data_IF_312758516897
#
_entry.id   IF_312758516897
#
_cell.length_a   1.000
_cell.length_b   1.000
_cell.length_c   1.000
_cell.angle_alpha   90.00
_cell.angle_beta   90.00
_cell.angle_gamma   90.00
#
_symmetry.space_group_name_H-M   'P 1'
#
loop_
_entity.id
_entity.type
_entity.pdbx_description
1 polymer ?
#
# COMPACT_ATOMS: atom_id res chain seq x y z
N UNK A 1 -3.58 -13.56 17.78
CA UNK A 1 -2.70 -13.18 18.66
C UNK A 1 -1.80 -11.92 18.23
N UNK A 2 -1.50 -10.95 19.61
CA UNK A 2 -0.84 -9.99 19.82
C UNK A 2 0.63 -10.44 19.90
N UNK A 3 1.35 -9.40 19.05
CA UNK A 3 2.82 -8.80 19.61
C UNK A 3 3.31 -8.10 19.15
N UNK A 4 4.00 -7.31 19.68
CA UNK A 4 4.84 -5.13 19.94
C UNK A 4 5.60 -5.42 18.62
N UNK A 5 6.03 -3.99 18.30
CA UNK A 5 7.13 -3.74 17.89
C UNK A 5 7.05 -1.99 18.56
N UNK A 6 8.54 -1.72 18.31
CA UNK A 6 9.10 -0.58 19.01
C UNK A 6 9.04 0.59 18.12
N UNK A 7 8.95 1.82 18.67
CA UNK A 7 8.57 3.30 18.17
C UNK A 7 9.15 4.44 18.38
N UNK A 8 10.02 5.26 17.09
CA UNK A 8 10.68 6.46 17.19
C UNK A 8 9.60 7.12 16.82
N UNK A 9 9.27 8.63 17.94
CA UNK A 9 8.28 9.70 17.52
C UNK A 9 8.15 10.59 16.34
N UNK A 10 7.35 11.08 15.90
CA UNK A 10 7.49 12.50 14.90
C UNK A 10 7.67 13.82 15.90
N UNK A 11 8.94 14.33 15.21
CA UNK A 11 8.83 15.51 15.50
C UNK A 11 8.19 16.64 15.43
N UNK A 12 7.74 17.64 16.73
CA UNK A 12 6.94 18.83 16.27
C UNK A 12 7.62 20.13 15.48
N UNK A 13 7.09 20.30 14.53
CA UNK A 13 7.31 21.53 13.72
C UNK A 13 7.56 23.23 14.73
N UNK A 14 8.84 23.22 15.32
CA UNK A 14 8.92 24.28 15.97
C UNK A 14 9.00 25.68 15.26
N UNK A 15 8.03 26.86 14.99
CA UNK A 15 8.26 27.75 13.86
C UNK A 15 9.35 28.72 14.94
N UNK A 16 10.67 28.65 13.76
CA UNK A 16 11.26 29.90 14.65
C UNK A 16 11.10 31.26 13.32
N UNK A 17 11.20 32.20 14.41
CA UNK A 17 11.02 33.73 13.88
C UNK A 17 12.59 34.15 13.39
N UNK A 18 12.57 34.77 11.83
CA UNK A 18 13.67 35.24 11.15
C UNK A 18 14.51 36.38 12.35
N UNK A 19 15.68 36.40 11.93
CA UNK A 19 16.70 38.00 12.93
C UNK A 19 16.63 38.72 11.85
N UNK A 20 16.43 40.16 12.09
CA UNK A 20 16.07 40.98 10.87
C UNK A 20 18.18 41.72 10.79
N UNK A 21 18.22 41.72 9.79
CA UNK A 21 19.02 41.66 8.40
C UNK A 21 19.47 43.32 8.73
N UNK A 22 21.31 43.66 9.01
CA UNK A 22 21.56 44.97 9.24
C UNK A 22 21.81 45.34 7.86
N UNK A 23 22.08 46.80 7.91
CA UNK A 23 22.22 47.80 6.14
C UNK A 23 23.33 47.84 5.65
N UNK A 24 23.12 47.77 4.63
CA UNK A 24 24.08 47.97 4.05
C UNK A 24 24.98 47.33 2.95
N UNK A 25 24.74 46.57 2.31
CA UNK A 25 25.32 45.92 1.08
C UNK A 25 24.88 45.99 -0.47
N UNK A 26 26.16 46.11 -1.49
CA UNK A 26 25.75 46.71 -3.00
C UNK A 26 25.01 45.57 -3.78
N UNK A 27 24.08 46.08 -4.87
CA UNK A 27 23.47 45.74 -5.70
C UNK A 27 24.61 44.78 -7.06
N UNK A 28 24.47 43.71 -6.75
CA UNK A 28 25.15 42.65 -8.49
C UNK A 28 24.65 41.24 -8.54
N UNK A 29 24.35 41.38 -9.27
CA UNK A 29 23.28 40.01 -9.86
C UNK A 29 24.48 38.82 -10.29
N UNK A 30 24.10 37.80 -9.90
CA UNK A 30 24.66 36.42 -10.62
C UNK A 30 24.72 35.69 -9.47
N UNK A 31 23.77 35.25 -8.90
CA UNK A 31 23.42 33.96 -8.35
C UNK A 31 23.43 32.61 -9.16
N UNK A 32 24.21 31.64 -9.50
CA UNK A 32 24.24 30.28 -9.32
C UNK A 32 23.26 29.76 -8.33
N UNK A 33 22.07 29.53 -8.51
CA UNK A 33 21.02 29.25 -7.76
C UNK A 33 21.82 27.89 -7.25
N UNK A 34 22.83 27.60 -6.17
CA UNK A 34 23.26 26.31 -5.28
C UNK A 34 21.13 26.13 -4.55
N UNK A 35 20.93 24.83 -5.57
CA UNK A 35 19.77 24.18 -4.80
C UNK A 35 20.14 23.72 -3.36
N UNK A 36 20.18 24.37 -2.77
CA UNK A 36 20.19 23.89 -1.15
C UNK A 36 19.28 22.91 -1.30
N UNK A 37 20.20 21.60 -1.37
CA UNK A 37 20.17 20.06 -0.46
C UNK A 37 19.36 20.35 0.95
N UNK A 38 17.78 20.57 0.32
CA UNK A 38 17.03 19.95 1.48
C UNK A 38 17.83 19.15 2.26
N UNK A 39 18.16 19.05 3.88
CA UNK A 39 18.74 18.41 4.61
C UNK A 39 18.14 17.48 4.47
N UNK A 40 18.24 15.84 4.31
CA UNK A 40 17.70 14.97 4.11
C UNK A 40 16.91 14.27 5.66
N UNK A 41 15.76 14.55 5.78
CA UNK A 41 15.41 14.20 7.18
C UNK A 41 15.52 12.73 6.45
N UNK A 42 15.67 12.00 7.65
CA UNK A 42 15.85 10.42 7.40
C UNK A 42 15.09 9.83 6.80
N UNK A 43 15.16 8.85 5.25
CA UNK A 43 14.49 7.74 4.72
C UNK A 43 14.11 7.06 5.65
N UNK A 44 12.79 7.57 6.37
CA UNK A 44 12.19 6.61 7.74
C UNK A 44 11.39 6.21 6.65
N UNK A 45 11.21 4.55 6.87
CA UNK A 45 10.26 3.66 6.50
C UNK A 45 9.26 3.65 7.40
N UNK A 46 7.94 3.84 7.06
CA UNK A 46 6.94 3.70 7.66
C UNK A 46 6.27 2.62 7.48
N UNK A 47 5.61 1.81 8.67
CA UNK A 47 5.21 0.17 8.76
C UNK A 47 3.95 0.37 10.04
N UNK A 48 2.72 0.12 9.31
CA UNK A 48 2.10 0.25 9.96
C UNK A 48 1.13 -1.14 9.88
N UNK A 49 0.79 -2.29 10.97
CA UNK A 49 -0.52 -3.33 10.42
C UNK A 49 -2.04 -2.48 10.74
N UNK A 50 -2.43 -3.27 9.53
CA UNK A 50 -4.09 -3.02 9.80
C UNK A 50 -5.01 -4.08 9.53
N UNK A 51 -6.06 -4.46 10.01
CA UNK A 51 -6.62 -5.59 9.70
C UNK A 51 -7.86 -4.87 9.13
N UNK A 52 -8.18 -5.75 7.65
CA UNK A 52 -9.31 -5.55 6.60
C UNK A 52 -10.59 -6.73 7.31
N UNK A 53 -11.41 -5.76 7.06
CA UNK A 53 -13.03 -6.92 7.54
C UNK A 53 -13.11 -8.31 6.77
N UNK A 54 -13.82 -8.85 7.45
CA UNK A 54 -13.63 -10.00 6.82
C UNK A 54 -14.45 -10.31 5.44
N UNK A 55 -13.92 -10.41 4.54
CA UNK A 55 -14.94 -11.22 3.22
C UNK A 55 -15.33 -12.69 3.00
N UNK A 56 -15.93 -12.31 2.35
CA UNK A 56 -16.28 -14.37 2.00
C UNK A 56 -15.72 -14.53 0.95
N UNK A 57 -15.62 -15.99 0.43
CA UNK A 57 -14.65 -16.01 -0.77
C UNK A 57 -15.35 -15.58 -1.58
N UNK A 58 -14.09 -14.70 -2.65
CA UNK A 58 -14.27 -14.03 -4.32
C UNK A 58 -13.29 -13.24 -4.11
N UNK A 59 -13.69 -12.24 -5.73
CA UNK A 59 -12.71 -10.94 -5.46
C UNK A 59 -13.00 -9.78 -5.33
N UNK A 60 -12.47 -8.86 -4.09
CA UNK A 60 -12.57 -8.00 -3.27
C UNK A 60 -12.25 -6.42 -3.82
N UNK A 61 -12.83 -5.66 -3.81
CA UNK A 61 -11.95 -4.35 -3.87
C UNK A 61 -12.14 -3.22 -2.59
N UNK A 62 -10.67 -3.34 -1.93
CA UNK A 62 -10.30 -3.36 -0.59
C UNK A 62 -9.47 -1.92 -0.22
N UNK A 63 -9.43 -1.46 -1.91
CA UNK A 63 -8.82 0.27 -1.58
C UNK A 63 -8.77 1.47 -0.33
N UNK A 64 -10.27 1.37 -0.41
CA UNK A 64 -10.89 2.46 0.38
C UNK A 64 -10.93 2.65 1.65
N UNK A 65 -10.56 1.02 1.80
CA UNK A 65 -10.92 -0.05 3.44
C UNK A 65 -9.58 -0.09 3.68
N UNK A 66 -8.21 0.34 2.98
CA UNK A 66 -6.83 0.49 2.93
C UNK A 66 -7.11 1.70 3.81
N UNK A 67 -6.95 3.02 2.17
CA UNK A 67 -6.77 4.38 2.81
C UNK A 67 -7.25 4.90 4.16
N UNK A 68 -8.57 4.32 4.66
CA UNK A 68 -9.19 4.68 5.85
C UNK A 68 -8.12 4.33 7.17
N UNK A 69 -7.59 3.18 6.47
CA UNK A 69 -7.06 2.49 7.85
C UNK A 69 -5.37 2.92 7.98
N UNK A 70 -4.80 3.92 7.07
CA UNK A 70 -3.25 4.64 6.82
C UNK A 70 -3.46 6.14 6.47
N UNK A 71 -4.36 7.07 7.27
CA UNK A 71 -4.48 8.08 7.44
C UNK A 71 -3.23 9.23 7.19
N UNK A 72 -2.26 8.18 7.79
CA UNK A 72 -0.82 9.04 8.13
C UNK A 72 -0.53 9.27 6.86
N UNK A 73 -0.50 8.36 6.04
CA UNK A 73 -0.07 8.49 4.37
C UNK A 73 0.11 10.09 3.28
N UNK A 74 -0.61 10.64 4.13
CA UNK A 74 -0.52 12.27 4.03
C UNK A 74 0.13 13.11 4.45
N UNK A 75 0.90 12.65 5.29
CA UNK A 75 2.44 12.71 5.46
C UNK A 75 3.44 12.65 4.58
N UNK A 76 3.27 11.90 4.02
CA UNK A 76 4.34 11.57 2.40
C UNK A 76 4.18 11.93 1.26
N UNK A 77 4.66 12.43 0.67
CA UNK A 77 4.57 13.60 -0.18
C UNK A 77 5.32 12.31 -1.05
N UNK A 78 6.34 11.44 -1.65
CA UNK A 78 6.58 10.72 -2.76
C UNK A 78 7.31 9.49 -1.85
N UNK A 79 6.87 8.60 -2.28
CA UNK A 79 7.27 7.34 -1.65
C UNK A 79 6.87 6.15 -2.39
N UNK A 80 6.80 4.79 -2.09
CA UNK A 80 6.58 3.76 -1.90
C UNK A 80 5.65 2.70 -1.12
N UNK A 81 4.37 2.38 -1.34
CA UNK A 81 3.80 1.66 -0.64
C UNK A 81 3.54 0.22 -0.68
N UNK A 82 4.39 -0.20 0.20
CA UNK A 82 4.16 -1.91 -0.13
C UNK A 82 3.49 -2.55 0.65
N UNK A 83 2.12 -3.44 0.51
CA UNK A 83 1.50 -3.63 1.14
C UNK A 83 1.13 -5.06 1.24
N UNK A 84 1.55 -5.86 2.44
CA UNK A 84 1.75 -7.47 2.27
C UNK A 84 0.59 -8.02 3.10
N UNK A 85 0.08 -8.99 2.86
CA UNK A 85 -1.15 -9.90 3.50
C UNK A 85 -0.34 -10.80 4.10
N UNK A 86 -0.44 -11.17 5.03
CA UNK A 86 0.12 -12.00 6.77
C UNK A 86 -0.56 -13.59 6.07
N UNK A 87 -1.15 -13.81 4.98
CA UNK A 87 -2.15 -15.11 4.45
C UNK A 87 -1.41 -15.70 3.54
N UNK A 88 -1.74 -17.37 3.43
CA UNK A 88 -0.61 -17.97 2.64
C UNK A 88 -2.15 -18.74 1.72
N UNK A 89 -3.67 -18.52 2.07
CA UNK A 89 -4.74 -18.88 0.85
C UNK A 89 -5.84 -17.43 0.85
N UNK A 90 -4.91 -16.42 0.66
CA UNK A 90 -5.23 -15.00 0.14
C UNK A 90 -4.35 -14.63 -0.39
N UNK A 91 -4.71 -13.84 -1.72
CA UNK A 91 -3.96 -12.64 -2.63
C UNK A 91 -4.06 -11.14 -2.28
N UNK A 92 -3.25 -10.44 -3.16
CA UNK A 92 -3.55 -8.59 -3.24
C UNK A 92 -3.27 -8.90 -4.58
N UNK A 93 -3.95 -8.16 -5.53
CA UNK A 93 -3.80 -7.77 -6.92
C UNK A 93 -3.92 -6.18 -7.08
N UNK A 94 -3.27 -5.46 -7.84
CA UNK A 94 -3.60 -4.66 -9.04
C UNK A 94 -4.61 -4.32 -9.68
N UNK A 95 -5.71 -4.33 -9.98
CA UNK A 95 -6.69 -5.05 -11.30
C UNK A 95 -7.67 -3.47 -11.32
N UNK A 96 -9.07 -4.05 -12.07
CA UNK A 96 -9.97 -2.66 -12.06
C UNK A 96 -10.95 -2.22 -11.10
N UNK A 97 -11.12 -1.39 -10.97
CA UNK A 97 -12.18 -0.55 -9.67
C UNK A 97 -13.46 -0.41 -10.00
N UNK A 98 -13.93 -0.33 -11.29
CA UNK A 98 -15.19 -0.18 -11.84
C UNK A 98 -15.80 -1.09 -12.05
N UNK A 99 -16.18 -1.57 -12.53
CA UNK A 99 -16.79 -2.22 -13.20
C UNK A 99 -17.32 -3.90 -12.12
N UNK A 100 -17.65 -3.95 -11.34
CA UNK A 100 -18.29 -4.99 -10.98
C UNK A 100 -18.07 -6.59 -11.47
N UNK A 101 -18.30 -7.05 -12.81
CA UNK A 101 -18.35 -7.33 -13.04
C UNK A 101 -17.12 -8.45 -13.49
N UNK A 102 -15.69 -7.97 -13.71
CA UNK A 102 -14.63 -8.42 -13.86
C UNK A 102 -13.75 -8.98 -12.67
N UNK A 103 -14.38 -8.40 -11.73
CA UNK A 103 -14.50 -9.21 -10.27
C UNK A 103 -14.95 -10.61 -10.14
N UNK A 104 -16.19 -10.42 -10.31
CA UNK A 104 -16.87 -12.22 -11.03
C UNK A 104 -16.17 -12.95 -11.89
N UNK A 105 -16.16 -12.61 -13.05
CA UNK A 105 -15.47 -12.95 -13.99
C UNK A 105 -14.35 -13.46 -13.71
N UNK A 106 -13.37 -12.89 -12.89
CA UNK A 106 -12.11 -13.28 -12.49
C UNK A 106 -11.95 -14.66 -11.53
N UNK A 107 -12.77 -14.48 -10.57
CA UNK A 107 -13.32 -15.00 -9.83
C UNK A 107 -13.62 -16.68 -10.33
N UNK A 108 -14.69 -16.79 -11.38
CA UNK A 108 -15.25 -17.81 -12.66
C UNK A 108 -14.27 -18.54 -13.00
N UNK A 109 -12.82 -17.77 -13.85
CA UNK A 109 -12.07 -18.24 -14.28
C UNK A 109 -10.74 -18.49 -13.45
N UNK A 110 -10.47 -17.88 -12.04
CA UNK A 110 -9.56 -18.63 -11.39
C UNK A 110 -9.83 -20.21 -10.64
N UNK A 111 -11.63 -20.16 -10.65
CA UNK A 111 -11.84 -21.37 -10.21
C UNK A 111 -12.25 -22.66 -11.56
N UNK A 112 -12.13 -22.00 -12.57
CA UNK A 112 -11.61 -23.04 -13.75
C UNK A 112 -10.13 -23.46 -13.59
N UNK A 113 -9.37 -22.57 -13.44
CA UNK A 113 -7.47 -22.67 -13.82
C UNK A 113 -7.27 -23.38 -12.27
N UNK A 114 -7.95 -23.65 -11.27
CA UNK A 114 -7.50 -24.37 -10.12
C UNK A 114 -8.82 -24.64 -9.56
N UNK A 115 -9.44 -25.55 -9.92
CA UNK A 115 -10.82 -26.34 -9.32
C UNK A 115 -10.71 -26.90 -8.11
N UNK A 116 -11.72 -26.63 -7.27
CA UNK A 116 -11.95 -27.67 -5.73
C UNK A 116 -12.16 -28.76 -6.66
N UNK A 117 -12.30 -29.59 -5.55
CA UNK A 117 -12.84 -31.01 -5.45
C UNK A 117 -11.73 -32.04 -6.19
N UNK A 118 -10.22 -31.26 -6.87
CA UNK A 118 -9.52 -32.20 -7.22
C UNK A 118 -8.76 -32.99 -5.99
N UNK A 119 -7.85 -34.16 -6.80
CA UNK A 119 -7.43 -35.13 -5.68
C UNK A 119 -5.89 -34.36 -4.98
N UNK A 120 -6.11 -33.21 -4.73
CA UNK A 120 -4.78 -32.29 -3.79
C UNK A 120 -4.77 -33.89 -2.83
N UNK A 121 -3.57 -33.51 -2.68
CA UNK A 121 -2.88 -34.45 -1.40
C UNK A 121 -3.39 -33.69 -0.13
N UNK A 122 -3.08 -31.72 0.20
CA UNK A 122 -3.41 -31.15 0.54
C UNK A 122 -4.83 -31.03 1.20
N UNK A 123 -5.81 -31.32 2.41
CA UNK A 123 -6.93 -31.52 2.27
C UNK A 123 -7.77 -31.28 3.65
N UNK A 124 -6.84 -30.85 4.75
CA UNK A 124 -7.48 -31.04 5.95
C UNK A 124 -7.82 -29.95 6.21
N UNK A 125 -8.29 -28.62 5.64
CA UNK A 125 -8.72 -27.91 6.08
C UNK A 125 -10.66 -27.48 5.33
N UNK A 126 -10.31 -28.51 4.13
CA UNK A 126 -11.80 -28.37 3.16
C UNK A 126 -11.41 -29.12 2.01
N UNK A 127 -12.49 -28.94 0.95
CA UNK A 127 -12.54 -28.63 -0.55
C UNK A 127 -11.47 -27.73 -0.95
N UNK A 128 -11.61 -26.24 -0.15
CA UNK A 128 -11.25 -25.09 -0.72
C UNK A 128 -9.65 -24.98 -0.53
N UNK A 129 -9.14 -25.30 0.68
CA UNK A 129 -7.81 -25.32 1.35
C UNK A 129 -6.57 -25.20 -0.03
N UNK A 130 -6.57 -26.70 -0.55
CA UNK A 130 -5.18 -26.37 -1.32
C UNK A 130 -5.49 -25.60 -2.84
N UNK A 131 -6.57 -25.42 -2.99
CA UNK A 131 -7.18 -24.08 -4.21
C UNK A 131 -6.86 -23.04 -4.04
N UNK A 132 -7.26 -22.53 -2.54
CA UNK A 132 -6.39 -21.38 -2.05
C UNK A 132 -5.59 -20.70 -1.99
N UNK A 133 -4.51 -21.84 -1.52
CA UNK A 133 -2.90 -21.84 -1.29
C UNK A 133 -2.62 -21.99 -2.46
N UNK A 134 -3.26 -23.04 -4.29
CA UNK A 134 -2.43 -22.40 -5.53
C UNK A 134 -2.81 -20.94 -5.86
N UNK A 135 -4.24 -20.33 -5.53
CA UNK A 135 -4.54 -19.11 -6.22
C UNK A 135 -3.69 -18.05 -5.63
N UNK A 136 -3.46 -18.22 -4.54
CA UNK A 136 -2.47 -17.63 -3.83
C UNK A 136 -1.14 -17.41 -4.07
N UNK A 137 -0.42 -18.54 -4.22
CA UNK A 137 0.73 -18.55 -4.90
C UNK A 137 1.10 -17.85 -6.38
N UNK A 138 0.02 -18.39 -7.25
CA UNK A 138 -0.09 -17.85 -8.58
C UNK A 138 -0.33 -15.79 -8.83
N UNK A 139 -0.72 -15.85 -7.84
CA UNK A 139 -1.38 -14.08 -7.73
C UNK A 139 -0.48 -13.38 -6.80
N UNK A 140 0.20 -14.10 -5.85
CA UNK A 140 1.04 -13.22 -4.73
C UNK A 140 0.14 -12.22 -2.96
N UNK A 141 1.30 -12.29 -2.83
CA UNK A 141 1.06 -11.89 -1.26
C UNK A 141 1.43 -10.28 -0.79
N UNK A 142 1.56 -9.83 -1.85
CA UNK A 142 1.94 -8.18 -1.95
C UNK A 142 1.67 -7.42 -3.50
N UNK A 143 1.08 -6.50 -3.07
CA UNK A 143 1.56 -5.31 -4.34
C UNK A 143 2.25 -4.02 -3.61
N UNK A 144 2.81 -3.58 -5.01
CA UNK A 144 3.96 -2.21 -4.55
C UNK A 144 2.74 -1.25 -5.41
N UNK A 145 2.50 0.01 -4.53
CA UNK A 145 1.86 1.29 -5.04
C UNK A 145 2.77 2.55 -5.24
N UNK A 146 3.18 3.58 -5.69
CA UNK A 146 3.58 4.79 -5.96
C UNK A 146 2.98 5.31 -4.88
N UNK A 147 3.28 6.59 -4.36
CA UNK A 147 2.72 7.12 -3.22
C UNK A 147 2.82 8.77 -3.61
N UNK A 148 2.15 9.64 -3.49
CA UNK A 148 2.47 11.13 -5.18
C UNK A 148 1.53 11.80 -4.03
N UNK A 149 1.95 13.16 -3.31
CA UNK A 149 1.20 14.04 -2.41
C UNK A 149 0.25 13.41 -1.44
N UNK A 150 0.92 12.42 -0.70
CA UNK A 150 -0.25 11.77 0.23
C UNK A 150 -1.20 11.24 -0.43
N UNK A 151 -1.22 10.29 -1.26
CA UNK A 151 -2.01 9.63 -1.95
C UNK A 151 -1.46 8.65 -2.41
N UNK A 152 -2.31 7.33 -2.89
CA UNK A 152 -2.11 6.06 -3.36
C UNK A 152 -1.97 6.94 -5.08
N UNK A 153 -0.53 6.32 -6.00
CA UNK A 153 -1.05 7.08 -6.85
C UNK A 153 -1.41 6.03 -8.14
N UNK A 154 -2.51 5.43 -8.07
CA UNK A 154 -3.05 4.93 -9.22
C UNK A 154 -3.26 4.97 -10.53
N UNK A 155 -3.32 4.14 -11.42
CA UNK A 155 -4.26 4.29 -12.69
C UNK A 155 -5.81 4.83 -12.59
N UNK A 156 -6.45 5.45 -13.15
CA UNK A 156 -8.46 6.10 -13.09
C UNK A 156 -9.09 4.67 -12.78
N UNK A 157 -8.37 3.06 -13.68
CA UNK A 157 -8.92 2.34 -13.44
C UNK A 157 -8.35 1.36 -12.88
N UNK A 158 -7.05 1.75 -11.75
CA UNK A 158 -6.75 0.59 -11.22
C UNK A 158 -7.53 0.95 -9.42
N UNK A 159 -7.34 -0.60 -8.78
CA UNK A 159 -7.49 -0.63 -6.87
C UNK A 159 -7.11 -1.84 -6.64
N UNK A 160 -7.26 -1.68 -5.58
CA UNK A 160 -6.41 -3.05 -4.48
C UNK A 160 -7.81 -3.99 -4.40
N UNK A 161 -7.52 -5.31 -4.98
CA UNK A 161 -8.06 -6.25 -4.54
C UNK A 161 -7.48 -7.13 -3.61
N UNK A 162 -8.29 -7.62 -2.66
CA UNK A 162 -8.57 -8.75 -1.65
C UNK A 162 -8.83 -9.93 -2.72
N UNK A 163 -8.33 -11.07 -2.85
CA UNK A 163 -8.97 -12.52 -3.13
C UNK A 163 -8.67 -13.70 -2.37
#
# INVERSE_FOLDING_TARGET
MSHKIEVSRPTTRQQRKQPARPPGAPSGNLEYGTASMATAGQTAWYQKEVTLSSKKRGCHLVTEEIVKKVPDIEQISVGLAHIHIKHTSASLALNENWDPDVRVDTEMMLNKIVPEGQNYRHSCEGPDDMPAHIKAALIGSSVTIPITDGKFNLGTWQGVWLL
#
